data_IF_037729858150
#
_entry.id   IF_037729858150
#
_cell.length_a   1.000
_cell.length_b   1.000
_cell.length_c   1.000
_cell.angle_alpha   90.00
_cell.angle_beta   90.00
_cell.angle_gamma   90.00
#
_symmetry.space_group_name_H-M   'P 1'
#
loop_
_entity.id
_entity.type
_entity.pdbx_description
1 polymer ?
#
# COMPACT_ATOMS: atom_id res chain seq x y z
N UNK A 1 -51.93 26.17 4.30
CA UNK A 1 -51.07 25.06 4.22
C UNK A 1 -51.08 23.97 4.64
N UNK A 2 -51.41 22.87 3.58
CA UNK A 2 -51.14 21.16 4.21
C UNK A 2 -49.99 20.52 4.53
N UNK A 3 -49.60 20.31 5.35
CA UNK A 3 -47.92 20.34 5.88
C UNK A 3 -48.25 18.41 5.02
N UNK A 4 -47.13 18.53 4.08
CA UNK A 4 -46.96 17.37 3.44
C UNK A 4 -46.01 16.48 3.69
N UNK A 5 -46.06 16.15 5.06
CA UNK A 5 -45.08 14.73 5.83
C UNK A 5 -43.87 14.09 4.84
N UNK A 6 -44.59 13.71 3.52
CA UNK A 6 -44.06 12.83 2.46
C UNK A 6 -43.29 13.34 1.37
N UNK A 7 -43.65 14.84 1.07
CA UNK A 7 -42.77 15.82 0.73
C UNK A 7 -41.32 16.16 1.52
N UNK A 8 -41.60 16.21 2.47
CA UNK A 8 -41.04 16.81 3.70
C UNK A 8 -39.86 15.70 4.10
N UNK A 9 -40.18 14.50 4.41
CA UNK A 9 -38.84 13.56 4.45
C UNK A 9 -38.55 13.19 3.66
N UNK A 10 -38.87 12.88 2.42
CA UNK A 10 -38.28 12.64 0.60
C UNK A 10 -37.39 14.07 0.86
N UNK A 11 -37.33 15.11 0.88
CA UNK A 11 -37.01 16.46 0.98
C UNK A 11 -35.70 16.26 1.53
N UNK A 12 -36.06 16.07 2.95
CA UNK A 12 -34.72 15.84 4.12
C UNK A 12 -34.11 14.25 3.74
N UNK A 13 -34.12 13.39 3.52
CA UNK A 13 -33.61 12.42 2.77
C UNK A 13 -32.61 12.69 1.49
N UNK A 14 -33.16 13.59 0.62
CA UNK A 14 -32.32 14.05 -0.57
C UNK A 14 -31.24 15.00 -0.12
N UNK A 15 -31.56 15.99 0.70
CA UNK A 15 -30.64 16.98 1.11
C UNK A 15 -29.32 16.46 1.69
N UNK A 16 -30.02 14.85 2.78
CA UNK A 16 -28.81 14.55 3.11
C UNK A 16 -27.58 13.76 2.58
N UNK A 17 -28.39 12.76 1.37
CA UNK A 17 -27.20 11.85 0.72
C UNK A 17 -26.85 12.80 -0.35
N UNK A 18 -27.23 14.37 -0.81
CA UNK A 18 -26.67 15.67 -1.42
C UNK A 18 -25.21 16.18 -1.05
N UNK A 19 -25.71 16.29 0.47
CA UNK A 19 -25.15 16.86 0.97
C UNK A 19 -23.56 16.21 1.58
N UNK A 20 -23.98 15.07 1.65
CA UNK A 20 -22.61 13.68 1.98
C UNK A 20 -21.64 13.30 0.68
N UNK A 21 -22.72 13.78 -0.79
CA UNK A 21 -21.96 13.63 -1.89
C UNK A 21 -21.14 14.83 -2.05
N UNK A 22 -21.62 16.17 -1.37
CA UNK A 22 -20.73 17.44 -2.05
C UNK A 22 -19.99 17.39 -1.33
N UNK A 23 -19.75 16.99 0.10
CA UNK A 23 -18.44 16.85 1.42
C UNK A 23 -17.46 15.72 0.94
N UNK A 24 -18.23 14.76 0.34
CA UNK A 24 -16.85 13.85 0.49
C UNK A 24 -16.48 13.83 -1.17
N UNK A 25 -17.01 14.47 -2.25
CA UNK A 25 -16.61 14.28 -3.65
C UNK A 25 -16.31 15.80 -4.05
N UNK A 26 -16.55 17.06 -3.44
CA UNK A 26 -16.19 18.28 -3.25
C UNK A 26 -14.41 18.38 -3.26
N UNK A 27 -13.94 17.61 -1.82
CA UNK A 27 -12.48 17.94 -2.02
C UNK A 27 -11.63 16.96 -3.02
N UNK A 28 -12.52 15.85 -3.91
CA UNK A 28 -11.69 15.40 -4.80
C UNK A 28 -12.07 16.13 -5.82
N UNK A 29 -13.06 16.75 -6.39
CA UNK A 29 -13.20 17.91 -7.39
C UNK A 29 -12.04 19.03 -6.94
N UNK A 30 -11.59 19.48 -5.77
CA UNK A 30 -11.00 20.50 -5.67
C UNK A 30 -9.48 20.00 -5.86
N UNK A 31 -9.15 19.19 -5.17
CA UNK A 31 -7.45 18.03 -5.45
C UNK A 31 -7.71 18.15 -6.98
N UNK A 32 -8.51 17.64 -7.90
CA UNK A 32 -8.54 17.69 -9.85
C UNK A 32 -8.48 19.07 -10.56
N UNK A 33 -8.80 19.90 -9.98
CA UNK A 33 -9.13 21.39 -10.64
C UNK A 33 -7.11 21.74 -10.02
N UNK A 34 -6.64 21.65 -8.98
CA UNK A 34 -5.69 22.04 -8.78
C UNK A 34 -4.28 21.79 -8.45
N UNK A 35 -4.76 20.34 -9.56
CA UNK A 35 -3.53 19.12 -10.53
C UNK A 35 -2.59 18.66 -9.37
N UNK A 36 -3.61 18.47 -8.37
CA UNK A 36 -2.56 17.39 -6.92
C UNK A 36 -3.00 16.11 -7.74
N UNK A 37 -1.98 15.42 -6.83
CA UNK A 37 -2.21 13.86 -7.53
C UNK A 37 -3.03 13.19 -6.27
N UNK A 38 -4.57 13.04 -7.33
CA UNK A 38 -5.93 12.11 -6.25
C UNK A 38 -5.29 10.62 -6.29
N UNK A 39 -5.04 10.12 -4.61
CA UNK A 39 -5.66 8.86 -4.71
C UNK A 39 -6.92 8.43 -4.52
N UNK A 40 -7.13 8.03 -5.73
CA UNK A 40 -8.55 7.42 -5.48
C UNK A 40 -8.77 5.95 -5.32
N UNK A 41 -9.23 5.94 -4.29
CA UNK A 41 -9.47 3.91 -3.22
C UNK A 41 -10.17 3.36 -4.53
N UNK A 42 -9.93 3.02 -5.67
CA UNK A 42 -10.74 2.28 -6.73
C UNK A 42 -12.02 1.17 -6.38
N UNK A 43 -11.21 0.19 -4.92
CA UNK A 43 -12.00 -0.54 -4.36
C UNK A 43 -12.90 -0.19 -2.97
N UNK A 44 -13.14 0.60 -2.63
CA UNK A 44 -14.56 0.60 -1.96
C UNK A 44 -15.34 2.06 -2.76
N UNK A 45 -14.67 2.99 -3.52
CA UNK A 45 -15.30 4.24 -4.42
C UNK A 45 -15.94 2.96 -5.65
N UNK A 46 -15.50 1.92 -5.97
CA UNK A 46 -16.42 1.77 -6.99
C UNK A 46 -17.97 1.00 -6.89
N UNK A 47 -18.01 0.27 -5.64
CA UNK A 47 -19.01 -0.27 -4.94
C UNK A 47 -19.78 1.18 -4.36
N UNK A 48 -19.44 2.20 -3.71
CA UNK A 48 -19.90 3.13 -3.14
C UNK A 48 -20.76 3.76 -4.41
N UNK A 49 -20.45 4.12 -5.70
CA UNK A 49 -20.75 5.03 -6.89
C UNK A 49 -21.74 4.37 -7.11
N UNK A 50 -21.66 2.80 -7.41
CA UNK A 50 -22.92 1.84 -7.56
C UNK A 50 -23.92 2.09 -6.73
N UNK A 51 -23.67 1.75 -5.39
CA UNK A 51 -24.56 1.67 -4.91
C UNK A 51 -25.49 3.19 -4.34
N UNK A 52 -24.62 4.41 -4.41
CA UNK A 52 -25.20 5.21 -4.63
C UNK A 52 -26.27 5.80 -6.00
N UNK A 53 -25.27 5.55 -7.22
CA UNK A 53 -26.17 5.64 -8.19
C UNK A 53 -27.47 4.76 -8.56
N UNK A 54 -27.67 3.45 -8.18
CA UNK A 54 -28.91 2.77 -7.57
C UNK A 54 -29.66 3.52 -6.60
N UNK A 55 -29.28 3.62 -5.11
CA UNK A 55 -29.92 4.17 -4.36
C UNK A 55 -30.75 5.75 -4.73
N UNK A 56 -29.79 6.90 -5.68
CA UNK A 56 -30.56 7.57 -6.02
C UNK A 56 -31.38 7.22 -6.96
N UNK A 57 -30.88 6.67 -7.86
CA UNK A 57 -32.13 6.43 -9.23
C UNK A 57 -33.43 5.87 -8.69
N UNK A 58 -33.20 4.65 -7.36
CA UNK A 58 -35.12 4.99 -6.26
C UNK A 58 -35.28 5.71 -6.03
N UNK A 59 -34.77 6.15 -5.08
CA UNK A 59 -35.60 7.89 -4.71
C UNK A 59 -35.78 8.90 -5.73
N UNK A 60 -35.48 9.05 -6.69
CA UNK A 60 -35.86 10.15 -7.85
C UNK A 60 -36.37 9.79 -8.73
N UNK A 61 -36.67 8.42 -8.80
CA UNK A 61 -37.79 7.77 -9.34
C UNK A 61 -39.43 7.56 -8.48
N UNK A 62 -39.20 7.20 -7.30
CA UNK A 62 -40.50 7.16 -6.07
C UNK A 62 -40.88 8.38 -5.84
N UNK A 63 -39.63 9.12 -5.38
CA UNK A 63 -40.80 11.01 -5.44
C UNK A 63 -41.14 11.82 -6.79
N UNK A 64 -40.16 11.11 -8.02
CA UNK A 64 -41.35 11.33 -9.26
C UNK A 64 -42.54 10.60 -9.22
N UNK A 65 -42.78 9.58 -8.48
CA UNK A 65 -44.15 8.57 -9.08
C UNK A 65 -44.54 9.38 -7.83
N UNK A 66 -44.64 9.78 -6.99
CA UNK A 66 -45.35 10.21 -5.38
C UNK A 66 -46.19 11.44 -6.14
N UNK A 67 -44.97 12.31 -6.72
CA UNK A 67 -45.73 13.63 -7.17
C UNK A 67 -46.62 13.58 -8.54
N UNK A 68 -47.07 12.34 -9.31
CA UNK A 68 -48.14 12.31 -10.54
C UNK A 68 -48.78 11.12 -10.04
N UNK A 69 -48.69 10.98 -8.69
CA UNK A 69 -50.36 10.04 -8.31
C UNK A 69 -51.17 10.53 -7.43
N UNK A 70 -52.39 10.48 -7.43
CA UNK A 70 -52.94 11.04 -6.67
C UNK A 70 -53.09 11.04 -5.32
N UNK A 71 -53.11 12.06 -4.18
CA UNK A 71 -52.82 11.69 -2.58
C UNK A 71 -53.58 10.69 -1.94
N UNK A 72 -54.62 10.92 -2.92
CA UNK A 72 -55.94 9.86 -2.20
C UNK A 72 -55.88 8.54 -2.08
N UNK A 73 -54.72 7.81 -2.51
CA UNK A 73 -54.72 6.46 -2.28
C UNK A 73 -53.15 6.16 -1.08
N UNK A 74 -53.89 5.68 -0.18
CA UNK A 74 -52.72 6.28 0.81
C UNK A 74 -51.95 4.71 0.76
N UNK A 75 -52.72 3.77 0.17
CA UNK A 75 -51.60 2.60 0.42
C UNK A 75 -50.99 2.28 -0.88
N UNK A 76 -50.88 3.26 -1.82
CA UNK A 76 -50.09 3.24 -2.79
C UNK A 76 -48.85 4.47 -2.33
N UNK A 77 -48.97 5.43 -1.62
CA UNK A 77 -48.40 6.18 -1.00
C UNK A 77 -47.37 5.66 -0.26
N UNK A 78 -47.53 4.82 0.82
CA UNK A 78 -47.11 3.98 1.65
C UNK A 78 -46.16 3.07 1.23
N UNK A 79 -46.30 2.13 -0.45
CA UNK A 79 -45.39 1.19 -0.78
C UNK A 79 -44.78 2.47 -1.70
N UNK A 80 -44.80 3.17 -2.14
CA UNK A 80 -43.71 4.54 -2.17
C UNK A 80 -42.91 5.13 -1.09
N UNK A 81 -43.49 4.95 -0.54
CA UNK A 81 -42.53 5.45 0.73
C UNK A 81 -41.45 4.47 1.15
N UNK A 82 -42.34 3.28 1.33
CA UNK A 82 -41.31 2.20 1.85
C UNK A 82 -39.97 1.91 0.73
N UNK A 83 -40.53 1.61 -0.74
CA UNK A 83 -39.60 1.74 -1.72
C UNK A 83 -38.41 3.24 -1.86
N UNK A 84 -39.19 4.31 -1.49
CA UNK A 84 -37.81 5.40 -1.18
C UNK A 84 -37.02 5.08 -0.28
N UNK A 85 -37.97 4.33 0.52
CA UNK A 85 -36.29 4.31 2.06
C UNK A 85 -35.73 3.25 1.53
N UNK A 86 -36.06 2.36 0.94
CA UNK A 86 -34.87 0.98 0.16
C UNK A 86 -33.93 2.04 0.07
N UNK A 87 -34.57 2.66 -1.48
CA UNK A 87 -33.68 3.65 -1.68
C UNK A 87 -32.61 4.65 -0.87
N UNK A 88 -33.09 5.29 -0.33
CA UNK A 88 -32.26 5.86 0.52
C UNK A 88 -31.52 4.70 1.54
N UNK A 89 -31.45 3.84 2.03
CA UNK A 89 -31.16 2.82 2.70
C UNK A 89 -29.70 2.30 1.93
N UNK A 90 -29.67 2.22 0.90
CA UNK A 90 -28.84 2.12 -0.07
C UNK A 90 -27.97 3.08 -0.44
N UNK A 91 -28.61 4.22 -0.40
CA UNK A 91 -27.18 5.36 -0.63
C UNK A 91 -26.51 5.72 0.77
N UNK A 92 -27.51 5.49 1.59
CA UNK A 92 -27.06 5.57 3.46
C UNK A 92 -25.90 4.83 3.36
N UNK A 93 -26.20 3.41 3.45
CA UNK A 93 -25.12 2.28 4.07
C UNK A 93 -23.59 2.21 3.20
N UNK A 94 -23.61 3.10 2.08
CA UNK A 94 -22.35 3.29 1.43
C UNK A 94 -21.40 3.96 2.45
N UNK A 95 -22.01 5.13 3.68
CA UNK A 95 -21.37 6.28 4.41
C UNK A 95 -21.32 5.51 5.66
N UNK A 96 -21.37 3.88 5.88
CA UNK A 96 -21.23 3.37 7.40
C UNK A 96 -20.19 2.79 7.33
N UNK A 97 -19.11 2.79 8.23
CA UNK A 97 -18.04 1.67 8.35
C UNK A 97 -18.23 0.50 8.20
N UNK A 98 -19.16 0.04 8.07
CA UNK A 98 -19.86 -1.28 8.03
C UNK A 98 -19.39 -1.57 6.73
N UNK A 99 -19.96 -0.69 5.72
CA UNK A 99 -19.74 -0.44 4.40
C UNK A 99 -18.48 -0.53 3.21
N UNK A 100 -17.59 0.06 4.59
CA UNK A 100 -16.58 0.49 4.02
C UNK A 100 -15.50 -1.01 4.35
N UNK A 101 -15.92 -1.92 5.47
CA UNK A 101 -15.02 -3.00 6.38
C UNK A 101 -15.51 -4.27 5.00
N UNK A 102 -16.63 -4.00 4.90
CA UNK A 102 -17.03 -5.60 3.51
C UNK A 102 -17.46 -5.12 2.86
N UNK A 103 -16.74 -3.79 1.98
CA UNK A 103 -16.16 -4.03 0.20
C UNK A 103 -14.80 -3.67 0.37
N UNK A 104 -14.12 -3.90 1.42
CA UNK A 104 -12.56 -3.79 1.53
C UNK A 104 -12.14 -5.64 1.63
N UNK A 105 -12.90 -5.90 -0.08
CA UNK A 105 -12.00 -7.05 -0.05
C UNK A 105 -10.87 -7.61 0.66
N UNK A 106 -10.38 -8.47 1.29
CA UNK A 106 -8.79 -8.52 1.85
C UNK A 106 -8.29 -9.11 0.40
N UNK A 107 -8.29 -8.15 -0.64
CA UNK A 107 -7.29 -8.26 -1.35
C UNK A 107 -5.66 -7.97 -0.48
N UNK A 108 -4.53 -8.36 -0.41
CA UNK A 108 -3.48 -8.68 0.14
C UNK A 108 -2.57 -7.14 -1.29
N UNK A 109 -3.31 -6.36 -0.85
CA UNK A 109 -2.88 -4.84 -1.71
C UNK A 109 -2.91 -3.33 -0.30
N UNK A 110 -1.57 -3.40 0.20
CA UNK A 110 -1.87 -2.14 1.30
C UNK A 110 -2.54 -0.91 0.74
N UNK A 111 -4.13 -0.77 1.18
CA UNK A 111 -4.12 0.49 0.99
C UNK A 111 -3.18 1.40 2.03
N UNK A 112 -2.89 3.09 1.98
CA UNK A 112 -2.15 3.98 2.89
C UNK A 112 -3.02 4.27 4.03
N UNK A 113 -2.61 2.80 4.97
CA UNK A 113 -3.51 3.10 6.21
C UNK A 113 -2.96 4.78 6.71
N UNK A 114 -4.04 5.17 7.67
CA UNK A 114 -3.76 6.50 8.49
C UNK A 114 -2.73 6.96 8.66
N UNK A 115 -2.33 8.31 8.43
CA UNK A 115 -0.90 8.85 9.53
C UNK A 115 0.10 8.38 10.39
N UNK A 116 -0.30 7.32 10.86
CA UNK A 116 0.97 6.92 11.32
C UNK A 116 2.15 6.52 10.47
N UNK A 117 3.78 7.94 10.48
CA UNK A 117 4.61 7.50 9.63
C UNK A 117 4.96 5.68 10.22
N UNK A 118 4.76 5.09 8.91
CA UNK A 118 4.47 4.05 8.88
C UNK A 118 6.46 4.34 8.83
N UNK A 119 7.08 3.58 9.34
CA UNK A 119 8.32 3.50 9.39
C UNK A 119 8.97 2.57 8.09
N UNK A 120 9.65 3.15 7.02
CA UNK A 120 9.93 2.67 5.74
C UNK A 120 10.61 1.22 6.03
N UNK A 121 10.03 0.42 5.15
CA UNK A 121 10.12 -0.83 5.38
C UNK A 121 11.35 -0.16 4.33
N UNK A 122 12.74 -0.21 5.01
CA UNK A 122 14.60 -0.74 4.75
C UNK A 122 14.91 -1.03 5.92
N UNK A 123 16.24 -0.75 5.95
CA UNK A 123 17.31 -1.38 6.57
C UNK A 123 17.97 -0.73 7.32
N UNK A 124 17.26 0.63 7.32
CA UNK A 124 17.54 1.91 8.12
C UNK A 124 19.58 2.16 8.51
N UNK A 125 20.11 1.84 7.20
CA UNK A 125 21.45 1.67 7.73
C UNK A 125 21.85 3.45 7.59
N UNK A 126 22.49 3.35 8.45
CA UNK A 126 23.42 5.10 8.23
C UNK A 126 24.43 5.35 7.62
N UNK A 127 24.36 4.88 6.35
CA UNK A 127 25.08 4.62 5.33
C UNK A 127 25.73 6.13 4.22
N UNK A 128 26.62 7.09 4.16
CA UNK A 128 26.62 7.78 3.48
C UNK A 128 26.89 7.08 1.63
N UNK A 129 26.41 7.85 0.72
CA UNK A 129 26.52 7.90 -0.51
C UNK A 129 27.68 7.42 -0.93
N UNK A 130 28.66 8.05 -0.58
CA UNK A 130 30.47 7.86 -1.07
C UNK A 130 31.30 6.46 -0.79
N UNK A 131 30.22 6.06 0.92
CA UNK A 131 30.77 4.79 1.59
C UNK A 131 29.80 3.44 0.77
N UNK A 132 28.63 3.77 0.36
CA UNK A 132 27.75 2.91 -0.74
C UNK A 132 28.93 2.68 -2.02
N UNK A 133 28.42 4.10 -2.93
CA UNK A 133 29.93 3.77 -3.79
C UNK A 133 31.08 3.00 -3.47
N UNK A 134 31.76 3.15 -2.59
CA UNK A 134 32.78 2.34 -2.20
C UNK A 134 32.67 0.83 -2.06
N UNK A 135 31.32 0.38 -1.69
CA UNK A 135 30.95 -0.71 -1.04
C UNK A 135 30.37 -1.18 -2.28
N UNK A 136 29.83 -1.24 -3.22
CA UNK A 136 29.37 -1.30 -4.79
C UNK A 136 31.32 -1.66 -5.72
N UNK A 137 31.90 -0.69 -5.59
CA UNK A 137 32.89 -0.78 -6.11
C UNK A 137 33.77 -1.71 -5.23
N UNK A 138 33.83 -2.33 -4.09
CA UNK A 138 34.80 -3.08 -3.51
C UNK A 138 34.05 -4.94 -3.36
N UNK A 139 32.66 -4.69 -3.63
CA UNK A 139 31.96 -5.65 -4.12
C UNK A 139 32.26 -6.21 -5.88
N UNK A 140 32.38 -5.36 -6.70
CA UNK A 140 32.86 -5.51 -7.98
C UNK A 140 34.09 -5.33 -8.32
N UNK A 141 35.13 -5.52 -7.65
CA UNK A 141 36.34 -5.52 -7.56
C UNK A 141 36.57 -6.93 -6.89
N UNK A 142 35.93 -7.73 -6.38
CA UNK A 142 36.26 -9.14 -5.79
C UNK A 142 35.43 -10.26 -6.51
N UNK A 143 33.91 -9.55 -7.80
CA UNK A 143 33.80 -10.32 -8.41
C UNK A 143 32.07 -10.87 -7.53
N UNK A 144 31.41 -10.11 -6.64
CA UNK A 144 30.85 -10.56 -5.49
C UNK A 144 29.22 -10.25 -5.68
N UNK A 145 29.25 -8.97 -6.91
CA UNK A 145 27.98 -8.85 -7.66
C UNK A 145 27.70 -9.41 -9.10
N UNK A 146 26.59 -9.27 -9.59
CA UNK A 146 26.21 -9.74 -10.87
C UNK A 146 26.16 -8.23 -11.63
N UNK A 147 27.34 -7.59 -12.40
CA UNK A 147 27.23 -6.17 -13.30
C UNK A 147 26.19 -6.29 -14.37
N UNK A 148 25.63 -6.87 -14.83
CA UNK A 148 24.62 -6.96 -15.74
C UNK A 148 23.33 -7.45 -15.32
N UNK A 149 23.08 -7.45 -13.80
CA UNK A 149 21.88 -7.46 -12.82
C UNK A 149 21.52 -6.44 -11.64
N UNK A 150 22.58 -5.93 -11.41
CA UNK A 150 22.59 -4.99 -10.62
C UNK A 150 23.72 -3.64 -10.35
N UNK A 151 22.78 -2.28 -11.18
CA UNK A 151 23.22 -0.96 -11.35
C UNK A 151 23.89 -0.68 -9.99
N UNK A 152 24.96 0.60 -10.04
CA UNK A 152 25.15 1.32 -8.54
C UNK A 152 24.02 1.87 -7.78
N UNK A 153 22.89 2.34 -9.17
CA UNK A 153 21.83 2.80 -8.93
C UNK A 153 20.99 1.60 -8.31
N UNK A 154 20.65 0.65 -8.65
CA UNK A 154 19.80 -0.08 -8.03
C UNK A 154 20.49 -0.99 -6.62
N UNK A 155 21.84 -1.10 -6.32
CA UNK A 155 22.33 -1.26 -5.24
C UNK A 155 22.32 -0.12 -3.94
N UNK A 156 21.94 0.85 -4.73
CA UNK A 156 22.14 2.49 -3.65
C UNK A 156 20.21 2.30 -3.68
N UNK A 157 19.50 2.32 -4.36
CA UNK A 157 17.98 1.81 -3.68
C UNK A 157 17.46 0.62 -2.89
N UNK A 158 18.50 -0.25 -3.23
CA UNK A 158 17.77 -1.55 -2.71
C UNK A 158 18.42 -1.33 -1.01
N UNK A 159 19.57 -0.47 -0.92
CA UNK A 159 20.10 -0.49 0.80
C UNK A 159 19.22 0.78 1.40
N UNK A 160 18.92 1.97 0.71
CA UNK A 160 18.61 2.73 1.33
C UNK A 160 16.88 3.00 1.45
N UNK A 161 16.43 3.08 0.00
CA UNK A 161 14.74 3.38 0.12
C UNK A 161 14.11 2.25 0.79
N UNK A 162 12.74 2.57 0.37
CA UNK A 162 11.73 1.70 1.03
C UNK A 162 11.79 0.58 -0.14
N UNK A 163 11.72 -0.67 0.15
CA UNK A 163 11.65 -2.16 -0.31
C UNK A 163 10.56 -2.08 -1.35
N UNK A 164 9.29 -1.27 -1.13
CA UNK A 164 7.99 -1.47 -1.64
C UNK A 164 8.66 -0.38 -3.03
N UNK A 165 9.24 0.36 -3.27
CA UNK A 165 8.82 1.95 -3.57
C UNK A 165 9.65 1.76 -4.99
N UNK A 166 10.55 0.44 -5.67
CA UNK A 166 11.14 0.55 -6.56
C UNK A 166 11.70 -0.75 -6.41
N UNK A 167 11.59 -1.18 -8.08
CA UNK A 167 11.90 -2.73 -8.94
C UNK A 167 13.47 -2.70 -8.03
N UNK A 168 14.34 -2.25 -7.91
CA UNK A 168 15.66 -2.45 -7.74
C UNK A 168 15.89 -3.60 -7.05
N UNK A 169 17.05 -4.68 -7.99
CA UNK A 169 17.75 -5.75 -6.74
C UNK A 169 18.82 -6.18 -6.96
N UNK A 170 19.34 -6.56 -5.78
CA UNK A 170 20.91 -6.94 -5.68
C UNK A 170 20.78 -8.26 -6.15
N UNK A 171 21.81 -8.56 -6.94
CA UNK A 171 22.25 -9.98 -7.09
C UNK A 171 23.70 -10.23 -6.56
N UNK A 172 23.61 -11.58 -5.75
CA UNK A 172 25.04 -11.48 -4.85
C UNK A 172 25.44 -13.03 -6.11
N UNK A 173 26.89 -12.54 -6.30
CA UNK A 173 27.47 -13.66 -6.39
C UNK A 173 28.07 -14.84 -5.04
N UNK A 174 27.77 -14.72 -4.30
CA UNK A 174 28.27 -14.97 -2.69
C UNK A 174 27.10 -16.23 -2.83
N UNK A 175 27.70 -17.23 -1.83
CA UNK A 175 27.36 -18.46 -1.16
C UNK A 175 26.97 -17.99 -0.22
N UNK A 176 26.25 -19.01 0.90
CA UNK A 176 25.42 -18.92 2.07
C UNK A 176 26.46 -18.16 3.26
N UNK A 177 27.66 -19.00 3.29
CA UNK A 177 28.34 -18.74 4.27
C UNK A 177 29.37 -17.31 4.09
N UNK A 178 29.97 -16.91 2.70
CA UNK A 178 29.74 -15.23 2.59
C UNK A 178 29.02 -14.29 2.51
N UNK A 179 27.64 -14.73 2.47
CA UNK A 179 26.50 -13.80 2.56
C UNK A 179 26.33 -13.60 3.90
N UNK A 180 26.22 -14.79 4.87
CA UNK A 180 26.42 -14.45 6.40
C UNK A 180 27.26 -13.49 6.79
N UNK A 181 28.61 -13.58 6.30
CA UNK A 181 29.83 -12.65 6.85
C UNK A 181 29.59 -11.31 6.55
N UNK A 182 28.94 -11.13 5.18
CA UNK A 182 28.70 -9.99 4.68
C UNK A 182 27.81 -9.40 5.64
N UNK A 183 26.66 -9.83 5.75
CA UNK A 183 25.78 -9.67 6.60
C UNK A 183 26.22 -8.57 8.41
N UNK A 184 27.35 -9.64 8.78
CA UNK A 184 27.82 -9.34 9.88
C UNK A 184 28.48 -8.25 9.66
N UNK A 185 29.73 -7.89 8.99
CA UNK A 185 29.88 -6.66 8.79
C UNK A 185 29.35 -5.47 7.99
N UNK A 186 28.50 -5.60 7.55
CA UNK A 186 27.23 -4.57 7.23
C UNK A 186 26.29 -4.13 8.52
N UNK A 187 26.16 -4.75 9.43
CA UNK A 187 25.35 -4.74 10.46
C UNK A 187 26.56 -4.24 11.52
N UNK A 188 27.80 -4.67 11.88
CA UNK A 188 29.00 -3.96 12.75
C UNK A 188 29.60 -2.69 12.04
N UNK A 189 29.30 -2.40 11.18
CA UNK A 189 29.72 -1.50 10.55
C UNK A 189 28.80 -0.31 10.28
N UNK A 190 27.63 -0.48 9.87
CA UNK A 190 26.98 0.73 9.74
C UNK A 190 25.44 0.74 10.99
N UNK A 191 25.54 0.02 11.91
CA UNK A 191 25.18 0.27 13.55
C UNK A 191 23.24 -0.07 13.59
N UNK A 192 22.74 -0.72 12.92
CA UNK A 192 21.28 -0.94 12.31
C UNK A 192 20.53 -2.14 13.32
N UNK A 193 19.28 -1.69 13.31
CA UNK A 193 18.80 -2.95 14.05
C UNK A 193 18.32 -4.79 13.02
N UNK A 194 18.87 -4.30 11.57
CA UNK A 194 18.70 -5.38 10.69
C UNK A 194 19.01 -6.37 10.73
N UNK A 195 17.81 -7.41 11.41
CA UNK A 195 18.53 -8.83 11.37
C UNK A 195 18.81 -9.72 10.04
N UNK A 196 19.63 -10.59 10.03
CA UNK A 196 19.44 -11.29 8.74
C UNK A 196 18.32 -12.18 8.14
N UNK A 197 17.71 -11.99 8.75
CA UNK A 197 15.59 -12.56 7.67
C UNK A 197 15.39 -11.18 6.98
N UNK A 198 15.62 -10.15 7.58
CA UNK A 198 15.18 -8.91 6.84
C UNK A 198 15.93 -8.27 5.81
N UNK A 199 17.36 -8.45 5.89
CA UNK A 199 18.46 -8.09 4.64
C UNK A 199 17.98 -9.43 3.73
N UNK A 200 18.04 -10.45 3.56
CA UNK A 200 18.06 -11.39 3.21
C UNK A 200 16.34 -12.71 2.61
N UNK A 201 15.70 -12.12 3.76
CA UNK A 201 14.23 -13.43 3.22
C UNK A 201 13.38 -12.23 3.04
N UNK A 202 12.77 -11.38 3.87
CA UNK A 202 11.74 -10.55 4.49
C UNK A 202 12.00 -9.27 3.06
N UNK A 203 12.84 -8.34 3.09
CA UNK A 203 13.16 -7.55 1.72
C UNK A 203 12.90 -7.64 0.58
N UNK A 204 13.29 -8.98 -0.27
CA UNK A 204 13.05 -9.13 -1.50
C UNK A 204 13.92 -9.02 -2.06
N UNK A 205 14.65 -7.69 -1.87
CA UNK A 205 15.43 -6.89 -2.59
C UNK A 205 16.79 -7.79 -2.78
N UNK A 206 17.36 -8.12 -1.98
CA UNK A 206 18.64 -8.85 -2.03
C UNK A 206 18.40 -10.84 -2.55
N UNK A 207 19.07 -11.04 -3.91
CA UNK A 207 19.11 -12.34 -4.21
C UNK A 207 20.12 -12.61 -4.79
N UNK A 208 20.09 -14.29 -4.75
CA UNK A 208 21.24 -15.09 -5.04
C UNK A 208 21.72 -15.09 -6.97
N UNK A 209 22.70 -15.52 -7.38
CA UNK A 209 22.77 -15.67 -8.71
C UNK A 209 21.69 -16.00 -9.48
N UNK A 210 21.14 -16.81 -9.57
CA UNK A 210 19.87 -17.66 -9.96
C UNK A 210 19.07 -16.85 -9.54
N UNK A 211 18.66 -15.49 -9.09
CA UNK A 211 17.72 -15.48 -9.13
C UNK A 211 16.23 -15.28 -7.88
N UNK A 212 16.71 -16.82 -7.18
CA UNK A 212 16.10 -17.10 -5.72
C UNK A 212 16.63 -16.41 -4.60
N UNK A 213 15.29 -16.04 -3.83
CA UNK A 213 15.81 -15.83 -2.29
C UNK A 213 16.87 -16.71 -2.07
N UNK A 214 17.62 -16.42 -0.58
CA UNK A 214 18.56 -17.26 0.13
C UNK A 214 17.63 -18.04 1.03
N UNK A 215 17.86 -19.20 1.28
CA UNK A 215 17.47 -19.90 2.42
C UNK A 215 17.77 -19.87 3.65
N UNK A 216 16.50 -19.43 5.04
CA UNK A 216 17.28 -19.03 6.17
C UNK A 216 17.88 -20.14 6.96
N UNK A 217 17.86 -21.14 6.96
CA UNK A 217 18.60 -22.17 7.32
C UNK A 217 20.00 -22.35 6.86
N UNK A 218 19.72 -21.92 5.76
CA UNK A 218 21.46 -21.96 4.98
C UNK A 218 22.17 -20.88 5.60
N UNK A 219 21.83 -19.75 5.61
CA UNK A 219 22.26 -18.74 6.28
C UNK A 219 22.93 -18.93 7.61
N UNK A 220 21.71 -19.53 8.68
CA UNK A 220 21.70 -19.69 10.19
C UNK A 220 22.34 -20.93 10.09
N UNK A 221 22.64 -21.71 9.69
CA UNK A 221 23.64 -22.67 9.96
C UNK A 221 24.93 -22.62 9.14
N UNK A 222 25.46 -21.72 8.43
CA UNK A 222 26.44 -21.40 7.90
C UNK A 222 27.83 -21.48 8.64
N UNK A 223 27.58 -20.88 9.35
CA UNK A 223 29.11 -21.12 10.59
C UNK A 223 29.38 -22.06 11.52
N UNK A 224 28.34 -23.29 11.36
CA UNK A 224 28.49 -24.30 12.03
C UNK A 224 29.13 -24.91 10.91
N UNK A 225 28.88 -25.21 9.88
CA UNK A 225 29.25 -25.47 8.90
C UNK A 225 31.06 -25.25 7.99
N UNK A 226 30.77 -24.01 7.99
CA UNK A 226 32.17 -23.39 7.69
C UNK A 226 32.08 -22.13 8.35
N UNK A 227 33.25 -21.90 8.97
CA UNK A 227 33.31 -20.94 10.18
C UNK A 227 34.02 -19.92 9.25
N UNK A 228 34.72 -19.79 8.45
CA UNK A 228 34.97 -18.81 7.88
C UNK A 228 34.81 -18.72 6.13
N UNK A 229 34.19 -18.08 5.65
CA UNK A 229 34.00 -18.27 4.06
C UNK A 229 35.17 -18.31 3.19
N UNK A 230 35.45 -18.45 1.99
CA UNK A 230 36.29 -18.06 0.86
C UNK A 230 36.25 -16.87 0.94
N UNK A 231 35.25 -15.82 0.92
CA UNK A 231 35.35 -14.58 0.12
C UNK A 231 35.53 -13.89 1.71
N UNK A 232 36.14 -14.16 3.05
CA UNK A 232 36.15 -13.73 3.83
C UNK A 232 37.49 -12.05 4.09
N UNK A 233 38.53 -12.48 3.32
CA UNK A 233 39.61 -11.64 3.20
C UNK A 233 38.78 -10.36 2.08
N UNK A 234 38.60 -10.87 1.10
CA UNK A 234 37.74 -9.76 0.55
C UNK A 234 36.72 -8.70 0.93
N UNK A 235 36.04 -9.71 2.19
CA UNK A 235 35.04 -8.45 2.94
C UNK A 235 35.46 -7.88 3.67
N UNK A 236 36.94 -8.37 4.76
CA UNK A 236 37.43 -7.67 5.32
C UNK A 236 38.16 -6.18 4.86
N UNK A 237 38.97 -6.38 3.46
CA UNK A 237 39.14 -5.32 2.43
C UNK A 237 38.51 -4.34 2.50
N UNK A 238 36.76 -5.05 1.80
CA UNK A 238 36.09 -3.57 1.42
C UNK A 238 35.63 -3.05 2.86
N UNK A 239 35.41 -3.83 3.88
CA UNK A 239 34.56 -2.68 4.78
C UNK A 239 35.89 -2.13 5.58
N UNK A 240 37.23 -2.54 5.46
CA UNK A 240 38.27 -1.56 6.00
C UNK A 240 38.09 -0.62 5.47
N UNK A 241 38.08 -0.15 4.24
CA UNK A 241 37.77 1.09 2.83
C UNK A 241 36.74 1.67 3.66
N UNK A 242 35.54 1.72 4.52
CA UNK A 242 34.52 1.81 4.57
C UNK A 242 34.61 3.04 6.08
N UNK A 243 35.28 1.78 6.89
CA UNK A 243 35.30 3.03 8.14
C UNK A 243 36.57 3.95 8.20
#
# INVERSE_FOLDING_TARGET
MSFDLFKYLTTLGFFYIYGRLILHYGELFLVYMLEDKILWKSHSEKPRILFLIIGLGFMHLMSFTSAKISPENYLFQFIILLAYGVGFYFAFVTWTDQFSNNMQVKVALPLPEKTTFKKADNFQLKISEGQLEKLYQGLMKYDLLYPDKTSLQDFENALTKDWNTHDSKIHFKMDGPSSREFYEFLSTTFSNQMTIKDLFIKSGVVLRSDGKKYKYNTLKNAPIRTPVSKQNDALIDIFKKLS
#
